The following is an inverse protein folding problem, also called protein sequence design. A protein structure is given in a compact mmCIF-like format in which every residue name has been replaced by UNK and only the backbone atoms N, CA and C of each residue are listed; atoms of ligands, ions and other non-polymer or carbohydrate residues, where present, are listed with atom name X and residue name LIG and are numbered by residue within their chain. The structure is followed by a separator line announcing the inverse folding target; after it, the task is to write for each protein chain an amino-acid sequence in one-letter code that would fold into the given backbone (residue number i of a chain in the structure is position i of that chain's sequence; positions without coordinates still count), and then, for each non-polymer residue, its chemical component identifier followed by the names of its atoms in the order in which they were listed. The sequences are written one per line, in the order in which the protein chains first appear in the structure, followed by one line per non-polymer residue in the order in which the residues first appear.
data_IF_198155791405
#
_entry.id   IF_198155791405
#
_cell.length_a   1.000
_cell.length_b   1.000
_cell.length_c   1.000
_cell.angle_alpha   90.00
_cell.angle_beta   90.00
_cell.angle_gamma   90.00
#
_symmetry.space_group_name_H-M   'P 1'
#
loop_
_entity.id
_entity.type
_entity.pdbx_description
1 polymer ?
#
# COMPACT_ATOMS: atom_id res chain seq x y z
N UNK A 1 -11.98 1.84 -18.48
CA UNK A 1 -11.80 2.43 -17.29
C UNK A 1 -12.20 1.99 -16.01
N UNK A 2 -11.76 1.05 -15.10
CA UNK A 2 -12.09 1.38 -13.76
C UNK A 2 -11.83 2.65 -13.03
N UNK A 3 -12.79 3.58 -13.08
CA UNK A 3 -12.34 5.33 -11.85
C UNK A 3 -11.98 4.57 -10.89
N UNK A 4 -10.68 5.66 -10.46
CA UNK A 4 -10.27 5.58 -8.68
C UNK A 4 -11.19 5.72 -8.13
N UNK A 5 -12.38 5.87 -7.98
CA UNK A 5 -13.77 6.40 -7.45
C UNK A 5 -13.95 4.94 -7.00
N UNK A 6 -14.06 3.77 -7.28
CA UNK A 6 -14.20 2.48 -6.73
C UNK A 6 -13.75 1.86 -5.58
N UNK A 7 -12.25 3.00 -5.44
CA UNK A 7 -11.19 2.25 -4.61
C UNK A 7 -11.74 3.38 -3.51
N UNK A 8 -12.18 3.76 -3.00
CA UNK A 8 -12.23 4.58 -2.16
C UNK A 8 -11.81 4.50 -0.79
N UNK A 9 -11.28 3.26 -0.10
CA UNK A 9 -10.58 2.49 0.98
C UNK A 9 -9.75 3.03 0.71
N UNK A 10 -8.17 2.42 -0.89
CA UNK A 10 -7.54 2.28 -0.94
C UNK A 10 -6.69 4.17 -1.38
N UNK A 11 -8.28 5.23 -2.00
CA UNK A 11 -7.55 6.60 -2.23
C UNK A 11 -7.43 7.07 -0.65
N UNK A 12 -8.42 7.08 0.17
CA UNK A 12 -8.00 7.47 1.37
C UNK A 12 -7.30 6.81 2.02
N UNK A 13 -7.14 5.54 2.17
CA UNK A 13 -5.78 5.19 2.42
C UNK A 13 -4.05 6.26 2.14
N UNK A 14 -4.30 6.26 0.64
CA UNK A 14 -3.63 7.24 -0.16
C UNK A 14 -3.07 8.89 0.45
N UNK A 15 -4.20 9.23 0.42
CA UNK A 15 -4.40 10.43 1.06
C UNK A 15 -4.50 10.66 2.19
N UNK A 16 -4.80 9.92 3.52
CA UNK A 16 -4.84 10.31 5.15
C UNK A 16 -3.21 9.42 5.44
N UNK A 17 -3.40 8.30 5.23
CA UNK A 17 -2.13 7.50 6.25
C UNK A 17 -1.14 6.88 5.95
N UNK A 18 -0.90 7.38 4.31
CA UNK A 18 0.39 6.68 3.60
C UNK A 18 1.63 7.25 3.95
N UNK A 19 1.51 8.37 4.64
CA UNK A 19 2.59 9.15 4.77
C UNK A 19 3.42 8.76 6.42
N UNK A 20 2.12 7.61 7.11
CA UNK A 20 2.65 6.69 8.13
C UNK A 20 3.64 5.83 7.97
N UNK A 21 3.80 5.31 6.63
CA UNK A 21 4.65 4.43 6.12
C UNK A 21 5.44 5.01 5.23
N UNK A 22 7.24 5.80 5.71
CA UNK A 22 8.03 5.86 4.73
C UNK A 22 8.25 5.30 3.76
N UNK A 23 8.47 3.70 3.79
CA UNK A 23 9.35 2.70 2.66
C UNK A 23 7.80 2.45 1.49
N UNK A 24 6.69 2.63 2.00
CA UNK A 24 5.74 2.64 1.07
C UNK A 24 5.38 3.85 0.27
N UNK A 25 5.90 3.58 -1.73
CA UNK A 25 5.77 4.11 -2.75
C UNK A 25 3.97 3.58 -3.19
N UNK A 26 3.58 4.73 -3.58
CA UNK A 26 2.27 4.89 -4.43
C UNK A 26 2.64 5.50 -5.89
N UNK A 27 1.95 4.20 -6.95
CA UNK A 27 2.43 4.84 -8.25
C UNK A 27 1.09 4.14 -9.17
N UNK A 28 0.46 5.32 -9.79
CA UNK A 28 -1.08 5.28 -10.16
C UNK A 28 -0.42 4.74 -12.22
N UNK A 29 -1.11 3.84 -12.34
CA UNK A 29 -0.97 3.07 -13.63
C UNK A 29 -2.53 3.00 -13.86
N UNK A 30 -2.62 3.79 -15.22
CA UNK A 30 -3.89 3.85 -16.09
C UNK A 30 -4.57 1.92 -16.20
N UNK A 31 -5.58 2.00 -15.98
CA UNK A 31 -6.15 0.61 -16.22
C UNK A 31 -6.01 -0.30 -15.56
N UNK A 32 -4.88 -0.22 -14.38
CA UNK A 32 -4.16 -1.25 -13.87
C UNK A 32 -5.56 -1.50 -12.31
N UNK A 33 -5.78 -2.93 -12.21
CA UNK A 33 -6.00 -2.87 -10.60
C UNK A 33 -5.45 -2.40 -9.95
N UNK A 34 -5.15 -2.46 -8.60
CA UNK A 34 -4.80 -1.62 -7.51
C UNK A 34 -3.84 -3.04 -6.56
N UNK A 35 -2.94 -3.27 -6.66
CA UNK A 35 -1.79 -3.92 -6.09
C UNK A 35 -0.88 -3.27 -5.19
N UNK A 36 -0.44 -4.03 -4.01
CA UNK A 36 0.83 -3.62 -3.18
C UNK A 36 2.01 -4.47 -3.91
N UNK A 37 3.44 -4.15 -4.36
CA UNK A 37 4.47 -4.77 -4.75
C UNK A 37 5.70 -4.70 -3.38
N UNK A 38 5.62 -5.62 -2.80
CA UNK A 38 6.64 -5.77 -2.13
C UNK A 38 7.74 -6.51 -2.35
N UNK A 39 8.83 -5.03 -2.33
CA UNK A 39 10.04 -5.12 -2.92
C UNK A 39 11.21 -6.16 -1.76
N UNK A 40 12.10 -6.78 -1.73
CA UNK A 40 13.52 -7.04 -1.34
C UNK A 40 13.99 -5.72 -0.84
N UNK A 41 15.02 -6.33 -0.34
CA UNK A 41 16.01 -4.90 0.20
C UNK A 41 16.87 -4.13 -1.11
N UNK A 42 17.27 -5.08 -1.71
CA UNK A 42 17.80 -4.87 -3.17
C UNK A 42 16.68 -4.31 -4.44
N UNK A 43 15.66 -3.75 -3.64
CA UNK A 43 14.81 -3.51 -4.96
C UNK A 43 13.90 -4.57 -5.57
N UNK A 44 14.66 -5.48 -5.63
CA UNK A 44 13.91 -6.77 -6.21
C UNK A 44 12.75 -6.89 -5.86
N UNK A 45 11.67 -7.29 -6.99
CA UNK A 45 10.46 -8.22 -7.07
C UNK A 45 9.84 -8.70 -6.13
N UNK A 46 9.69 -8.96 -4.92
CA UNK A 46 9.25 -10.18 -3.93
C UNK A 46 8.19 -10.94 -4.16
N UNK A 47 7.28 -9.86 -4.58
CA UNK A 47 5.70 -10.59 -4.05
C UNK A 47 4.74 -9.01 -4.79
N UNK A 48 3.49 -9.73 -5.07
CA UNK A 48 2.33 -8.57 -5.59
C UNK A 48 1.36 -9.71 -4.94
N UNK A 49 0.41 -8.81 -4.11
CA UNK A 49 -0.95 -8.70 -3.64
C UNK A 49 -1.65 -7.90 -4.58
N UNK A 50 -2.89 -8.66 -5.01
CA UNK A 50 -4.25 -7.85 -5.27
C UNK A 50 -4.91 -7.20 -4.01
N UNK A 51 -4.76 -5.80 -4.21
CA UNK A 51 -5.71 -5.48 -2.59
C UNK A 51 -7.45 -5.07 -3.19
N UNK A 52 -8.03 -5.38 -4.61
CA UNK A 52 -9.00 -4.99 -5.17
C UNK A 52 -10.11 -4.53 -4.13
N UNK A 53 -10.04 -5.75 -3.06
CA UNK A 53 -11.49 -6.52 -2.08
C UNK A 53 -10.74 -5.54 -0.73
N UNK A 54 -9.38 -4.80 -0.56
CA UNK A 54 -9.45 -4.11 0.58
C UNK A 54 -10.06 -3.14 1.48
N UNK A 55 -9.81 -3.53 2.56
CA UNK A 55 -10.17 -2.06 3.14
C UNK A 55 -8.74 -1.22 3.80
N UNK A 56 -9.33 0.16 4.51
CA UNK A 56 -8.23 0.69 4.80
C UNK A 56 -7.57 -0.05 6.22
N UNK A 57 -8.28 -0.92 7.09
CA UNK A 57 -8.19 -1.82 7.96
C UNK A 57 -7.12 -2.94 8.07
N UNK A 58 -7.54 -3.75 6.43
CA UNK A 58 -6.30 -4.26 5.95
C UNK A 58 -4.64 -3.86 5.77
N UNK A 59 -5.09 -2.65 4.49
CA UNK A 59 -3.98 -2.22 4.34
C UNK A 59 -2.76 -1.83 5.42
N UNK A 60 -3.35 -1.14 6.72
CA UNK A 60 -3.25 -0.85 7.64
C UNK A 60 -2.07 -1.83 8.48
N UNK A 61 -3.01 -2.87 8.78
CA UNK A 61 -2.93 -4.35 9.68
C UNK A 61 -1.14 -5.06 8.83
N UNK A 62 -1.64 -5.03 7.67
CA UNK A 62 -0.21 -5.84 6.90
C UNK A 62 0.25 -4.92 6.57
N UNK A 63 0.66 -3.68 6.76
CA UNK A 63 1.70 -2.88 6.92
C UNK A 63 2.37 -2.39 8.14
N UNK A 64 1.90 -2.31 9.10
CA UNK A 64 2.33 -2.46 10.44
C UNK A 64 3.22 -4.05 10.48
N UNK A 65 2.47 -4.85 10.04
CA UNK A 65 3.36 -6.12 10.48
C UNK A 65 4.46 -6.34 9.28
N UNK A 66 4.60 -6.15 8.36
CA UNK A 66 5.54 -6.06 7.39
C UNK A 66 6.79 -4.73 7.21
N UNK A 67 6.19 -4.21 7.47
CA UNK A 67 6.97 -2.33 7.51
C UNK A 67 7.06 -2.04 8.66
N UNK A 68 7.96 -2.99 9.37
CA UNK A 68 7.51 -2.37 10.81
C UNK A 68 8.01 -1.02 10.77
N UNK A 69 7.51 -0.32 11.74
CA UNK A 69 7.63 0.72 11.87
C UNK A 69 8.82 1.18 12.31
N UNK A 70 9.27 2.60 11.44
CA UNK A 70 10.92 2.77 11.59
C UNK A 70 10.63 3.45 13.26
N UNK A 71 10.11 3.51 14.10
CA UNK A 71 9.52 4.28 15.34
C UNK A 71 10.13 2.93 16.61
N UNK A 72 11.29 2.64 16.59
CA UNK A 72 11.44 1.84 17.39
C UNK A 72 12.91 3.39 17.77
N UNK A 73 12.22 4.39 18.42
CA UNK A 73 13.23 5.31 19.49
C UNK A 73 13.35 4.41 20.25
N UNK A 74 14.12 4.04 21.06
CA UNK A 74 14.84 3.87 22.03
C UNK A 74 14.71 5.00 23.10
#
# INVERSE_FOLDING_TARGET
MRKLVFYHEIVGFIEEEKDKFPAVKSSIFFNSPPQLVVLAQEGQHKETISIDNWKREHMLQFLEEKVKPTSAKI
#
